data_IF_467011970128
#
_entry.id   IF_467011970128
#
_cell.length_a   1.000
_cell.length_b   1.000
_cell.length_c   1.000
_cell.angle_alpha   90.00
_cell.angle_beta   90.00
_cell.angle_gamma   90.00
#
_symmetry.space_group_name_H-M   'P 1'
#
loop_
_entity.id
_entity.type
_entity.pdbx_description
1 polymer ?
#
# COMPACT_ATOMS: atom_id res chain seq x y z
N UNK A 1 18.30 -7.15 -29.64
CA UNK A 1 18.37 -5.79 -29.16
C UNK A 1 19.48 -5.99 -27.87
N UNK A 2 20.41 -5.14 -27.53
CA UNK A 2 21.21 -5.40 -26.70
C UNK A 2 21.16 -4.51 -26.08
N UNK A 3 21.31 -5.22 -24.42
CA UNK A 3 20.85 -4.35 -23.32
C UNK A 3 20.94 -3.21 -22.91
N UNK A 4 21.88 -2.56 -23.57
CA UNK A 4 22.11 -0.91 -23.89
C UNK A 4 20.83 -0.13 -24.94
N UNK A 5 20.26 -1.14 -25.97
CA UNK A 5 19.47 -0.46 -26.61
C UNK A 5 18.31 -0.48 -25.71
N UNK A 6 17.80 -1.70 -24.83
CA UNK A 6 16.97 -1.79 -24.09
C UNK A 6 16.67 -0.67 -23.16
N UNK A 7 17.97 -0.48 -22.59
CA UNK A 7 17.68 0.83 -21.21
C UNK A 7 18.05 2.18 -22.35
N UNK A 8 18.30 2.40 -23.08
CA UNK A 8 17.91 3.50 -23.96
C UNK A 8 16.16 4.01 -24.50
N UNK A 9 15.40 2.56 -24.49
CA UNK A 9 14.62 2.63 -25.33
C UNK A 9 13.84 3.15 -24.28
N UNK A 10 13.98 1.95 -22.64
CA UNK A 10 13.36 2.50 -21.42
C UNK A 10 13.21 4.04 -20.74
N UNK A 11 14.29 4.95 -21.02
CA UNK A 11 14.56 5.47 -20.65
C UNK A 11 13.85 7.05 -21.18
N UNK A 12 13.47 6.62 -22.68
CA UNK A 12 12.65 7.56 -23.53
C UNK A 12 11.59 7.30 -23.63
N UNK A 13 11.04 6.45 -23.23
CA UNK A 13 9.58 5.88 -22.83
C UNK A 13 8.80 7.34 -21.61
N UNK A 14 8.49 7.81 -21.82
CA UNK A 14 7.58 8.98 -20.77
C UNK A 14 6.44 7.52 -19.78
N UNK A 15 6.09 6.38 -20.50
CA UNK A 15 5.22 5.76 -19.20
C UNK A 15 5.94 4.89 -18.27
N UNK A 16 7.33 4.62 -19.05
CA UNK A 16 8.06 4.51 -17.97
C UNK A 16 8.39 5.59 -16.78
N UNK A 17 8.48 6.78 -17.05
CA UNK A 17 8.52 7.65 -15.64
C UNK A 17 7.12 7.27 -14.96
N UNK A 18 5.76 7.80 -15.77
CA UNK A 18 4.88 8.19 -14.63
C UNK A 18 4.27 6.63 -14.19
N UNK A 19 4.61 5.01 -14.48
CA UNK A 19 4.82 4.46 -13.30
C UNK A 19 5.85 4.56 -12.48
N UNK A 20 7.57 4.46 -12.81
CA UNK A 20 8.13 5.38 -11.75
C UNK A 20 7.68 6.41 -10.67
N UNK A 21 6.87 7.02 -11.53
CA UNK A 21 6.70 8.32 -10.40
C UNK A 21 5.51 7.88 -9.03
N UNK A 22 4.47 6.46 -9.97
CA UNK A 22 2.92 6.49 -9.41
C UNK A 22 3.93 5.79 -7.86
N UNK A 23 4.84 4.43 -8.59
CA UNK A 23 5.29 3.58 -7.71
C UNK A 23 6.27 4.13 -6.46
N UNK A 24 6.69 5.36 -6.70
CA UNK A 24 7.39 6.24 -5.57
C UNK A 24 6.32 7.06 -4.81
N UNK A 25 5.46 7.73 -5.25
CA UNK A 25 4.44 8.19 -4.54
C UNK A 25 3.77 6.69 -3.26
N UNK A 26 3.89 5.58 -4.08
CA UNK A 26 3.16 4.69 -3.28
C UNK A 26 3.91 4.07 -1.80
N UNK A 27 5.18 3.87 -2.23
CA UNK A 27 6.33 4.03 -1.36
C UNK A 27 6.84 5.49 -0.22
N UNK A 28 6.11 6.72 -0.60
CA UNK A 28 6.00 7.70 0.56
C UNK A 28 4.89 6.97 0.89
N UNK A 29 4.30 6.63 0.72
CA UNK A 29 2.94 6.10 1.44
C UNK A 29 2.94 5.12 2.41
N UNK A 30 3.88 4.34 1.88
CA UNK A 30 4.42 3.09 2.66
C UNK A 30 4.67 3.20 3.95
N UNK A 31 5.93 4.66 4.15
CA UNK A 31 6.70 5.14 4.97
C UNK A 31 5.65 5.20 6.76
N UNK A 32 4.43 5.15 6.09
CA UNK A 32 3.84 4.73 7.83
C UNK A 32 3.67 3.77 7.96
N UNK A 33 4.00 2.54 7.53
CA UNK A 33 4.54 1.43 8.32
C UNK A 33 5.54 1.43 9.52
N UNK A 34 7.08 2.07 8.87
CA UNK A 34 7.79 2.62 9.50
C UNK A 34 7.44 3.02 11.12
N UNK A 35 6.94 3.60 10.54
CA UNK A 35 5.98 4.55 12.24
C UNK A 35 4.46 3.98 13.14
N UNK A 36 4.29 2.47 12.38
CA UNK A 36 2.86 2.28 12.80
C UNK A 36 3.00 1.74 13.90
N UNK A 37 4.21 1.06 14.34
CA UNK A 37 3.88 0.77 16.21
C UNK A 37 3.51 2.10 16.73
N UNK A 38 4.25 2.75 16.66
CA UNK A 38 4.25 4.41 17.31
C UNK A 38 2.58 5.03 17.02
N UNK A 39 2.10 4.52 15.54
CA UNK A 39 0.92 5.11 15.34
C UNK A 39 -0.45 4.27 16.18
N UNK A 40 0.16 2.93 16.39
CA UNK A 40 -1.14 1.81 17.24
C UNK A 40 -0.92 2.47 18.27
N UNK A 41 0.37 2.21 19.39
CA UNK A 41 0.60 3.28 20.55
C UNK A 41 -0.48 4.26 21.05
N UNK A 42 -0.81 5.17 19.96
CA UNK A 42 -2.11 6.46 20.23
C UNK A 42 -3.08 5.78 20.46
N UNK A 43 -3.45 4.43 20.34
CA UNK A 43 -4.46 4.02 20.88
C UNK A 43 -4.76 3.62 22.56
N UNK A 44 -3.62 3.82 23.38
CA UNK A 44 -3.62 3.65 24.43
C UNK A 44 -3.31 2.43 24.83
N UNK A 45 -3.46 1.66 24.34
CA UNK A 45 -2.91 0.11 24.73
C UNK A 45 -1.51 0.16 25.29
N UNK A 46 -1.08 -1.02 26.57
CA UNK A 46 0.11 -1.33 27.17
C UNK A 46 1.07 -1.64 25.94
N UNK A 47 2.10 -1.35 25.89
CA UNK A 47 3.05 -1.87 25.31
C UNK A 47 3.22 -3.04 24.60
N UNK A 48 3.09 -4.35 25.55
CA UNK A 48 2.75 -5.49 24.73
C UNK A 48 1.33 -5.62 23.73
N UNK A 49 0.52 -5.06 24.23
CA UNK A 49 -0.85 -5.56 23.43
C UNK A 49 -0.86 -4.23 22.28
N UNK A 50 -0.10 -3.41 21.81
CA UNK A 50 0.26 -2.60 20.95
C UNK A 50 0.94 -2.88 19.84
N UNK A 51 2.14 -3.59 20.33
CA UNK A 51 2.96 -4.96 19.64
C UNK A 51 2.24 -5.63 18.79
N UNK A 52 1.17 -6.58 19.89
CA UNK A 52 0.67 -7.51 19.17
C UNK A 52 -0.48 -6.95 18.01
N UNK A 53 -1.29 -5.72 18.38
CA UNK A 53 -2.23 -4.94 17.51
C UNK A 53 -1.48 -4.80 16.02
N UNK A 54 -0.37 -4.64 15.84
CA UNK A 54 0.73 -4.34 14.84
C UNK A 54 0.85 -5.51 13.87
N UNK A 55 0.48 -6.86 14.04
CA UNK A 55 0.61 -7.94 13.48
C UNK A 55 -0.51 -8.21 11.93
N UNK A 56 -2.13 -8.07 13.12
CA UNK A 56 -2.90 -8.11 11.88
C UNK A 56 -3.06 -7.21 10.62
N UNK A 57 -2.69 -6.24 10.78
CA UNK A 57 -2.58 -5.31 9.49
C UNK A 57 -1.85 -6.04 8.40
N UNK A 58 -0.12 -6.40 9.15
CA UNK A 58 0.50 -6.92 7.73
C UNK A 58 -0.24 -8.43 7.65
N UNK A 59 -0.69 -8.81 8.14
CA UNK A 59 -1.26 -10.54 7.75
C UNK A 59 -1.83 -10.07 6.68
N UNK A 60 -3.38 -9.04 7.13
CA UNK A 60 -3.93 -8.89 5.91
C UNK A 60 -3.39 -8.22 4.67
N UNK A 61 -2.21 -7.26 4.74
CA UNK A 61 -1.54 -6.83 3.93
C UNK A 61 -1.24 -8.48 2.87
N UNK A 62 -0.28 -9.39 3.37
CA UNK A 62 -0.44 -10.39 2.47
C UNK A 62 -1.00 -10.98 1.84
N UNK A 63 -2.64 -11.15 2.36
CA UNK A 63 -3.13 -11.57 1.92
C UNK A 63 -3.77 -10.65 0.60
N UNK A 64 -4.01 -9.40 0.83
CA UNK A 64 -4.85 -8.55 0.04
C UNK A 64 -3.71 -8.51 -1.30
N UNK A 65 -2.24 -8.63 -1.17
CA UNK A 65 -1.68 -8.36 -2.08
C UNK A 65 -1.32 -10.31 -3.40
N UNK A 66 -1.81 -10.91 -2.45
CA UNK A 66 -1.80 -12.33 -2.43
C UNK A 66 -2.83 -12.01 -3.70
N UNK A 67 -4.15 -11.86 -3.26
CA UNK A 67 -5.48 -11.65 -3.93
C UNK A 67 -5.25 -10.71 -4.64
N UNK A 68 -4.96 -9.48 -4.42
CA UNK A 68 -4.83 -8.56 -6.24
C UNK A 68 -4.39 -8.73 -7.12
N UNK A 69 -2.99 -9.33 -6.73
CA UNK A 69 -2.08 -10.09 -7.60
C UNK A 69 -2.48 -11.04 -8.59
N UNK A 70 -2.77 -12.52 -8.08
CA UNK A 70 -3.58 -13.24 -8.82
C UNK A 70 -4.79 -12.89 -9.82
N UNK A 71 -5.63 -12.20 -8.90
CA UNK A 71 -6.93 -11.17 -9.61
C UNK A 71 -6.40 -10.67 -11.18
N UNK A 72 -5.64 -9.53 -10.81
CA UNK A 72 -5.15 -8.79 -12.23
C UNK A 72 -4.78 -9.64 -12.70
N UNK A 73 -3.85 -10.93 -13.00
CA UNK A 73 -3.32 -11.57 -13.72
C UNK A 73 -4.44 -12.11 -14.44
N UNK A 74 -5.25 -12.76 -13.67
CA UNK A 74 -6.35 -13.77 -14.16
C UNK A 74 -7.27 -12.65 -15.06
N UNK A 75 -7.62 -10.94 -14.94
CA UNK A 75 -8.50 -10.12 -15.53
C UNK A 75 -7.52 -9.52 -17.00
N UNK A 76 -5.94 -9.40 -16.20
CA UNK A 76 -5.43 -8.51 -17.80
C UNK A 76 -5.75 -7.21 -17.33
N UNK A 77 -6.86 -7.10 -16.41
CA UNK A 77 -6.95 -5.19 -16.32
C UNK A 77 -6.21 -4.45 -15.28
N UNK A 78 -4.91 -4.22 -15.40
CA UNK A 78 -3.83 -3.89 -14.70
C UNK A 78 -4.43 -2.66 -13.85
N UNK A 79 -5.36 -1.80 -14.71
CA UNK A 79 -5.20 -0.50 -13.89
C UNK A 79 -6.34 -0.07 -12.84
N UNK A 80 -7.30 -0.82 -12.78
CA UNK A 80 -7.98 -0.93 -11.97
C UNK A 80 -7.82 -1.48 -10.18
N UNK A 81 -6.95 -2.58 -10.57
CA UNK A 81 -6.05 -2.92 -9.73
C UNK A 81 -5.06 -2.34 -9.21
N UNK A 82 -4.67 -1.23 -9.38
CA UNK A 82 -3.75 -0.27 -9.08
C UNK A 82 -4.81 0.64 -8.21
N UNK A 83 -5.69 1.56 -9.34
CA UNK A 83 -6.29 2.58 -8.55
C UNK A 83 -7.14 2.38 -7.59
N UNK A 84 -7.81 1.19 -7.52
CA UNK A 84 -8.93 0.58 -6.41
C UNK A 84 -8.52 0.42 -4.67
N UNK A 85 -7.48 -0.39 -4.73
CA UNK A 85 -6.22 0.02 -4.08
C UNK A 85 -5.79 1.17 -3.53
N UNK A 86 -5.15 2.32 -4.07
CA UNK A 86 -5.04 3.32 -4.11
C UNK A 86 -5.97 4.44 -3.28
N UNK A 87 -7.01 4.41 -3.86
CA UNK A 87 -8.74 5.46 -3.43
C UNK A 87 -8.45 4.58 -2.10
N UNK A 88 -8.49 3.22 -1.85
CA UNK A 88 -8.76 2.33 -0.09
C UNK A 88 -8.23 3.21 0.72
N UNK A 89 -6.30 3.38 0.12
CA UNK A 89 -5.02 4.16 1.05
C UNK A 89 -5.31 5.56 1.36
N UNK A 90 -6.12 6.21 0.18
CA UNK A 90 -6.58 7.55 0.77
C UNK A 90 -7.45 7.41 1.74
N UNK A 91 -8.70 6.79 1.87
CA UNK A 91 -9.25 6.79 2.79
C UNK A 91 -9.46 6.67 3.90
N UNK A 92 -8.12 5.17 3.91
CA UNK A 92 -7.75 4.68 5.44
C UNK A 92 -6.91 6.17 6.00
N UNK A 93 -6.18 6.71 5.01
CA UNK A 93 -5.34 7.63 5.67
C UNK A 93 -6.10 8.53 6.14
N UNK A 94 -6.92 9.56 5.89
CA UNK A 94 -8.17 10.20 5.88
C UNK A 94 -8.99 9.89 7.11
N UNK A 95 -9.55 8.44 7.51
CA UNK A 95 -10.24 8.05 8.68
C UNK A 95 -9.07 8.33 9.68
N UNK A 96 -7.59 7.46 9.89
CA UNK A 96 -6.49 7.67 10.53
C UNK A 96 -6.59 9.13 11.16
N UNK A 97 -6.34 10.23 10.80
CA UNK A 97 -6.20 11.97 11.15
C UNK A 97 -7.38 12.27 11.38
N UNK A 98 -8.81 12.14 10.86
CA UNK A 98 -10.24 12.37 10.91
C UNK A 98 -10.74 12.40 12.31
N UNK A 99 -10.37 11.16 12.57
CA UNK A 99 -11.39 10.57 14.05
C UNK A 99 -10.40 10.70 15.00
N UNK A 100 -10.73 10.24 16.33
CA UNK A 100 -10.23 9.52 17.59
C UNK A 100 -11.13 8.41 18.11
N UNK A 101 -12.13 8.20 17.15
CA UNK A 101 -12.96 6.91 17.58
C UNK A 101 -11.77 5.79 17.06
N UNK A 102 -11.59 5.23 18.64
CA UNK A 102 -10.33 4.02 18.75
C UNK A 102 -10.91 2.82 17.50
N UNK A 103 -11.99 2.44 17.37
CA UNK A 103 -12.64 1.45 16.37
C UNK A 103 -12.50 2.00 14.96
N UNK A 104 -12.20 2.95 14.38
CA UNK A 104 -12.67 3.41 13.35
C UNK A 104 -11.22 3.81 12.73
N UNK A 105 -10.26 4.01 13.76
CA UNK A 105 -8.94 4.32 13.83
C UNK A 105 -8.03 3.17 13.92
N UNK A 106 -8.33 2.02 13.88
CA UNK A 106 -7.73 0.78 14.08
C UNK A 106 -8.28 0.08 12.96
N UNK A 107 -9.59 0.19 12.20
CA UNK A 107 -9.61 -0.75 10.93
C UNK A 107 -8.96 0.08 9.63
N UNK A 108 -8.93 1.60 10.03
CA UNK A 108 -8.20 2.03 8.90
C UNK A 108 -7.06 1.69 9.34
N UNK A 109 -6.31 1.72 9.91
CA UNK A 109 -4.58 1.30 10.34
C UNK A 109 -4.26 0.12 9.41
N UNK A 110 -5.42 -0.95 9.81
CA UNK A 110 -5.19 -2.09 9.43
C UNK A 110 -5.66 -2.33 7.61
N UNK A 111 -6.36 -1.67 7.27
CA UNK A 111 -6.72 -1.03 5.21
C UNK A 111 -5.15 -0.71 4.87
N UNK A 112 -4.63 0.37 5.67
CA UNK A 112 -3.50 1.26 5.52
C UNK A 112 -2.59 0.32 4.45
N UNK A 113 -1.74 -0.72 5.68
CA UNK A 113 -0.63 -1.56 4.89
C UNK A 113 -1.39 -2.60 3.34
N UNK A 114 -2.54 -2.56 3.79
CA UNK A 114 -3.05 -3.70 2.79
C UNK A 114 -3.54 -3.39 1.36
N UNK A 115 -3.75 -1.92 1.15
CA UNK A 115 -4.50 -1.32 0.32
C UNK A 115 -3.00 -0.95 -0.67
N UNK A 116 -1.84 -0.06 -0.11
CA UNK A 116 -1.08 0.72 -1.25
C UNK A 116 -0.15 -0.94 -1.41
N UNK A 117 0.22 -1.43 -0.59
CA UNK A 117 0.85 -2.88 -1.08
C UNK A 117 0.72 -3.65 -2.26
N UNK A 118 -0.98 -3.79 -2.01
CA UNK A 118 -2.00 -4.55 -2.84
C UNK A 118 -1.58 -3.55 -4.63
N UNK A 119 -1.93 -2.13 -4.07
CA UNK A 119 -1.44 -1.40 -5.23
C UNK A 119 -0.11 -1.73 -5.82
N UNK A 120 1.02 -1.88 -5.16
CA UNK A 120 2.39 -1.75 -5.52
C UNK A 120 2.92 -3.37 -6.16
N UNK A 121 1.88 -4.67 -5.68
CA UNK A 121 2.35 -5.58 -6.49
C UNK A 121 2.24 -5.96 -8.01
N UNK A 122 0.87 -4.99 -8.34
CA UNK A 122 0.49 -5.00 -9.56
C UNK A 122 1.07 -4.19 -10.36
N UNK A 123 1.66 -3.37 -10.02
CA UNK A 123 2.55 -1.92 -10.37
C UNK A 123 4.02 -2.39 -11.21
N UNK A 124 4.30 -3.85 -9.98
CA UNK A 124 6.00 -4.03 -10.26
C UNK A 124 5.85 -5.37 -11.17
#
# INVERSE_FOLDING_TARGET
MTAWQGLKLAIQDPKTWLLLATLYCIFVSAGVTNFLPPVVATLGYSRTITFVLTAPPFILCCLTMLINGFHSDHKEERYFHIVGPLCVTLVANIITVSTLNVTARYTAMMLMPASFYAGSTVLL
#
